data_IF_905942617570
#
_entry.id   IF_905942617570
#
_cell.length_a   1.000
_cell.length_b   1.000
_cell.length_c   1.000
_cell.angle_alpha   90.00
_cell.angle_beta   90.00
_cell.angle_gamma   90.00
#
_symmetry.space_group_name_H-M   'P 1'
#
loop_
_entity.id
_entity.type
_entity.pdbx_description
1 polymer ?
#
# COMPACT_ATOMS: atom_id res chain seq x y z
N UNK A 1 -24.89 -0.65 -27.14
CA UNK A 1 -23.90 -0.48 -25.61
C UNK A 1 -24.08 -1.16 -24.79
N UNK A 2 -23.52 -2.68 -24.42
CA UNK A 2 -23.74 -3.15 -23.08
C UNK A 2 -23.41 -2.14 -21.61
N UNK A 3 -24.04 -1.71 -20.97
CA UNK A 3 -23.72 -1.34 -20.09
C UNK A 3 -22.81 -2.17 -19.00
N UNK A 4 -21.34 -2.04 -19.08
CA UNK A 4 -20.83 -3.12 -18.39
C UNK A 4 -21.17 -2.34 -16.78
N UNK A 5 -21.32 -3.16 -15.57
CA UNK A 5 -21.82 -2.64 -14.34
C UNK A 5 -20.07 -3.12 -13.81
N UNK A 6 -19.85 -2.21 -12.65
CA UNK A 6 -18.85 -2.66 -11.80
C UNK A 6 -18.59 -3.31 -10.83
N UNK A 7 -20.00 -3.27 -9.96
CA UNK A 7 -20.57 -4.32 -8.76
C UNK A 7 -20.37 -5.74 -8.93
N UNK A 8 -20.46 -6.44 -8.01
CA UNK A 8 -20.38 -7.49 -8.28
C UNK A 8 -21.99 -8.34 -8.12
N UNK A 9 -22.05 -8.84 -9.28
CA UNK A 9 -23.77 -8.81 -8.92
C UNK A 9 -24.04 -10.18 -8.23
N UNK A 10 -24.79 -10.52 -7.15
CA UNK A 10 -25.71 -11.12 -5.97
C UNK A 10 -26.62 -11.34 -6.98
N UNK A 11 -27.35 -12.59 -6.36
CA UNK A 11 -28.81 -12.91 -6.59
C UNK A 11 -29.57 -12.08 -5.76
N UNK A 12 -30.99 -11.70 -5.85
CA UNK A 12 -31.34 -10.75 -5.59
C UNK A 12 -31.95 -11.43 -4.49
N UNK A 13 -32.47 -12.92 -4.06
CA UNK A 13 -32.70 -13.80 -3.15
C UNK A 13 -31.71 -13.69 -1.81
N UNK A 14 -31.00 -13.19 -2.17
CA UNK A 14 -29.46 -13.32 -0.86
C UNK A 14 -29.35 -12.15 -0.64
N UNK A 15 -29.92 -10.71 -0.74
CA UNK A 15 -30.48 -9.14 -0.11
C UNK A 15 -31.72 -9.54 0.57
N UNK A 16 -31.55 -9.34 1.43
CA UNK A 16 -32.79 -9.19 2.65
C UNK A 16 -32.54 -7.78 3.46
N UNK A 17 -33.68 -7.91 4.07
CA UNK A 17 -34.03 -7.33 5.39
C UNK A 17 -34.15 -7.55 6.11
N UNK A 18 -33.22 -7.38 7.23
CA UNK A 18 -33.81 -8.43 8.86
C UNK A 18 -34.94 -7.86 9.57
N UNK A 19 -35.22 -8.85 10.91
CA UNK A 19 -36.02 -8.12 11.41
C UNK A 19 -36.09 -6.88 12.33
N UNK A 20 -35.16 -6.33 12.31
CA UNK A 20 -34.22 -5.19 12.65
C UNK A 20 -34.09 -4.18 11.70
N UNK A 21 -34.56 -4.45 10.47
CA UNK A 21 -34.96 -3.53 9.34
C UNK A 21 -33.10 -2.86 8.67
N UNK A 22 -32.66 -4.07 8.99
CA UNK A 22 -30.84 -3.92 8.41
C UNK A 22 -30.85 -4.39 7.02
N UNK A 23 -30.44 -4.05 6.24
CA UNK A 23 -29.93 -4.50 5.30
C UNK A 23 -29.19 -5.21 5.09
N UNK A 24 -29.01 -6.49 4.53
CA UNK A 24 -28.05 -7.45 4.65
C UNK A 24 -28.04 -8.33 3.49
N UNK A 25 -26.94 -9.07 3.09
CA UNK A 25 -27.03 -9.71 2.03
C UNK A 25 -26.22 -10.87 2.51
N UNK A 26 -26.61 -12.19 2.33
CA UNK A 26 -26.12 -14.01 2.86
C UNK A 26 -25.37 -14.20 1.69
N UNK A 27 -24.21 -14.36 2.52
CA UNK A 27 -23.15 -15.34 1.91
C UNK A 27 -22.49 -16.56 1.96
N UNK A 28 -22.84 -16.73 2.94
CA UNK A 28 -23.13 -18.29 3.97
C UNK A 28 -24.49 -18.56 4.26
N UNK A 29 -24.86 -19.61 5.10
CA UNK A 29 -25.85 -20.36 5.78
C UNK A 29 -26.02 -19.85 6.98
N UNK A 30 -24.96 -19.30 7.58
CA UNK A 30 -25.25 -18.93 9.31
C UNK A 30 -24.42 -17.33 9.27
N UNK A 31 -24.38 -16.76 8.45
CA UNK A 31 -23.70 -15.48 8.41
C UNK A 31 -24.43 -14.69 7.10
N UNK A 32 -24.00 -13.59 7.48
CA UNK A 32 -24.99 -12.36 6.97
C UNK A 32 -24.23 -10.87 6.74
N UNK A 33 -23.85 -10.10 6.02
CA UNK A 33 -23.08 -9.30 5.97
C UNK A 33 -23.64 -7.76 5.55
N UNK A 34 -24.10 -6.89 7.25
CA UNK A 34 -24.62 -5.78 6.93
C UNK A 34 -23.94 -4.76 5.62
N UNK A 35 -25.21 -4.30 4.78
CA UNK A 35 -25.04 -3.69 3.73
C UNK A 35 -24.02 -2.53 3.68
N UNK A 36 -24.64 -1.67 5.01
CA UNK A 36 -24.22 -0.22 5.50
C UNK A 36 -22.90 0.14 5.84
N UNK A 37 -22.43 -1.02 7.15
CA UNK A 37 -21.77 -1.34 7.61
C UNK A 37 -20.44 -2.19 7.13
N UNK A 38 -20.60 -3.29 6.50
CA UNK A 38 -19.94 -4.04 6.12
C UNK A 38 -20.05 -5.18 6.94
N UNK A 39 -19.72 -4.95 8.14
CA UNK A 39 -19.86 -5.81 9.24
C UNK A 39 -20.75 -7.67 9.01
N UNK A 40 -19.88 -8.13 9.69
CA UNK A 40 -20.57 -9.67 9.35
C UNK A 40 -21.18 -9.77 10.76
N UNK A 41 -22.42 -10.28 10.29
CA UNK A 41 -22.97 -11.19 11.97
C UNK A 41 -23.73 -12.16 11.77
N UNK A 42 -23.74 -13.09 12.77
CA UNK A 42 -24.31 -14.31 13.01
C UNK A 42 -25.67 -13.94 12.69
N UNK A 43 -26.24 -15.09 11.53
CA UNK A 43 -27.98 -15.02 11.34
C UNK A 43 -28.61 -16.15 11.61
N UNK A 44 -29.63 -15.85 12.37
CA UNK A 44 -30.82 -17.12 12.07
C UNK A 44 -32.03 -17.12 11.20
N UNK A 45 -32.20 -17.57 10.49
CA UNK A 45 -33.65 -17.34 9.63
C UNK A 45 -34.72 -17.37 9.93
N UNK A 46 -34.80 -18.19 11.33
CA UNK A 46 -36.15 -17.61 12.01
C UNK A 46 -36.41 -16.70 12.41
N UNK A 47 -35.48 -16.22 13.66
CA UNK A 47 -35.85 -15.07 14.04
C UNK A 47 -35.43 -13.53 13.65
N UNK A 48 -34.24 -13.65 12.79
CA UNK A 48 -33.73 -12.53 12.11
C UNK A 48 -34.35 -12.26 10.72
N UNK A 49 -34.95 -13.27 9.97
CA UNK A 49 -35.67 -12.71 8.46
C UNK A 49 -36.70 -11.76 8.92
N UNK A 50 -36.52 -10.91 8.09
CA UNK A 50 -37.41 -9.71 8.31
C UNK A 50 -38.60 -10.00 6.88
N UNK A 51 -38.01 -9.82 5.63
CA UNK A 51 -38.51 -9.62 4.37
C UNK A 51 -37.62 -9.87 2.96
N UNK A 52 -37.89 -10.20 1.92
CA UNK A 52 -36.90 -9.94 0.93
C UNK A 52 -37.17 -8.64 0.23
N UNK A 53 -35.48 -8.18 -0.10
CA UNK A 53 -35.76 -6.76 -0.22
C UNK A 53 -36.27 -6.26 -1.19
N UNK A 54 -37.05 -5.34 -1.47
CA UNK A 54 -38.32 -4.62 -2.52
C UNK A 54 -36.91 -3.53 -2.91
N UNK A 55 -38.16 -3.11 -4.30
CA UNK A 55 -37.77 -2.25 -5.10
C UNK A 55 -37.55 -0.68 -4.08
N UNK A 56 -37.92 -0.34 -3.56
CA UNK A 56 -38.01 0.87 -2.58
C UNK A 56 -36.81 0.95 -2.25
N UNK A 57 -36.45 -0.49 -1.22
CA UNK A 57 -35.68 -0.37 -0.66
C UNK A 57 -34.17 -0.17 -1.19
N UNK A 58 -33.93 -1.08 -2.30
CA UNK A 58 -32.71 -1.08 -3.21
C UNK A 58 -32.37 0.40 -4.11
N UNK A 59 -33.84 1.28 -4.27
CA UNK A 59 -33.50 2.52 -4.35
C UNK A 59 -32.85 3.48 -3.55
N UNK A 60 -33.06 3.12 -2.55
CA UNK A 60 -32.37 3.39 -1.13
C UNK A 60 -30.98 3.39 -0.79
N UNK A 61 -30.65 2.09 -0.79
CA UNK A 61 -29.13 1.50 -0.89
C UNK A 61 -28.68 1.98 -2.48
N UNK A 62 -29.27 2.10 -3.14
CA UNK A 62 -28.64 3.15 -4.62
C UNK A 62 -28.16 4.24 -4.36
N UNK A 63 -29.27 4.97 -3.60
CA UNK A 63 -29.12 6.96 -3.34
C UNK A 63 -27.55 6.73 -1.90
N UNK A 64 -27.52 5.82 -1.20
CA UNK A 64 -26.43 5.30 -0.19
C UNK A 64 -25.21 4.86 -1.23
N UNK A 65 -25.26 4.70 -2.28
CA UNK A 65 -23.95 4.67 -2.83
C UNK A 65 -23.66 2.74 -2.75
N UNK A 66 -24.45 2.02 -2.23
CA UNK A 66 -23.93 0.54 -2.03
C UNK A 66 -24.55 -0.46 -3.24
N UNK A 67 -25.82 0.20 -3.93
CA UNK A 67 -26.01 -0.56 -4.83
C UNK A 67 -25.68 0.23 -6.18
N UNK A 68 -25.43 -0.19 -7.48
CA UNK A 68 -25.08 0.28 -8.82
C UNK A 68 -25.75 0.02 -9.13
N UNK A 69 -26.98 -0.96 -9.64
CA UNK A 69 -27.74 -1.37 -10.57
C UNK A 69 -28.91 -2.76 -9.64
N UNK A 70 -29.74 -3.15 -10.21
CA UNK A 70 -30.86 -4.08 -9.71
C UNK A 70 -31.61 -4.44 -10.95
N UNK A 71 -32.21 -5.43 -11.14
CA UNK A 71 -33.31 -6.25 -11.44
C UNK A 71 -33.67 -7.53 -10.77
N UNK A 72 -35.25 -7.66 -11.43
CA UNK A 72 -35.50 -8.90 -11.04
C UNK A 72 -34.92 -9.74 -10.56
N UNK A 73 -33.34 -10.42 -10.43
CA UNK A 73 -32.66 -11.65 -10.71
C UNK A 73 -31.29 -11.60 -9.51
N UNK A 74 -30.81 -9.96 -10.29
CA UNK A 74 -29.46 -9.61 -9.55
C UNK A 74 -29.88 -8.10 -8.98
N UNK A 75 -29.01 -8.33 -8.08
CA UNK A 75 -28.09 -7.11 -7.07
C UNK A 75 -26.72 -6.70 -7.47
N UNK A 76 -26.82 -5.42 -8.01
CA UNK A 76 -25.33 -5.25 -8.32
C UNK A 76 -24.25 -4.34 -7.22
N UNK A 77 -23.93 -5.13 -6.52
CA UNK A 77 -23.41 -4.62 -5.19
C UNK A 77 -22.10 -3.52 -5.35
N UNK A 78 -21.66 -2.62 -4.76
CA UNK A 78 -20.14 -2.25 -5.08
C UNK A 78 -19.34 -3.15 -3.98
N UNK A 79 -18.51 -3.52 -3.62
CA UNK A 79 -17.25 -3.62 -3.15
C UNK A 79 -16.96 -2.90 -1.64
N UNK A 80 -16.99 -2.78 -1.04
CA UNK A 80 -16.41 -2.45 0.35
C UNK A 80 -14.71 -2.38 0.61
N UNK A 81 -14.08 -1.38 0.70
CA UNK A 81 -14.69 0.40 0.79
C UNK A 81 -15.63 0.52 -0.13
N UNK A 82 -16.47 1.61 -0.23
CA UNK A 82 -17.33 1.92 -1.01
C UNK A 82 -17.01 2.54 -2.11
N UNK A 83 -17.31 3.11 -3.42
CA UNK A 83 -16.64 3.67 -4.63
C UNK A 83 -18.09 4.92 -4.27
N UNK A 84 -17.03 5.99 -3.55
CA UNK A 84 -18.08 7.28 -3.15
C UNK A 84 -17.83 8.20 -2.27
N UNK A 85 -18.06 7.63 -0.80
CA UNK A 85 -17.57 8.03 0.34
C UNK A 85 -16.55 8.40 0.22
N UNK A 86 -15.32 7.97 -0.09
CA UNK A 86 -13.90 8.51 -0.61
C UNK A 86 -14.39 8.71 -2.18
N UNK A 87 -13.98 10.60 -2.35
CA UNK A 87 -13.86 10.59 -3.91
C UNK A 87 -12.29 9.64 -4.22
N UNK A 88 -12.01 9.09 -5.16
CA UNK A 88 -11.09 8.61 -5.48
C UNK A 88 -11.27 9.85 -6.32
N UNK A 89 -10.50 10.60 -6.04
CA UNK A 89 -9.14 11.48 -6.68
C UNK A 89 -8.25 10.41 -7.22
N UNK A 90 -8.59 10.08 -8.49
CA UNK A 90 -7.74 9.40 -8.88
C UNK A 90 -6.30 9.57 -8.62
N UNK A 91 -5.76 9.29 -8.33
CA UNK A 91 -4.02 9.03 -7.30
C UNK A 91 -4.23 10.66 -7.30
N UNK A 92 -4.21 11.51 -7.11
CA UNK A 92 -3.86 12.74 -6.95
C UNK A 92 -2.51 12.36 -5.64
N UNK A 93 -1.43 11.95 -6.98
CA UNK A 93 0.29 11.56 -6.13
C UNK A 93 0.10 12.48 -5.22
N UNK A 94 0.15 11.23 -4.20
CA UNK A 94 0.60 11.89 -2.86
C UNK A 94 1.76 12.67 -2.74
N UNK A 95 1.27 14.33 -2.09
CA UNK A 95 2.47 14.80 -2.07
C UNK A 95 3.55 14.80 -1.61
N UNK A 96 3.66 13.70 -1.10
CA UNK A 96 5.31 12.60 -0.66
C UNK A 96 6.07 12.87 -2.39
N UNK A 97 6.77 13.50 -2.35
CA UNK A 97 7.97 13.35 -2.77
C UNK A 97 8.97 11.90 -3.13
N UNK A 98 8.70 10.94 -3.56
CA UNK A 98 9.69 9.79 -2.82
C UNK A 98 11.03 9.73 -3.66
N UNK A 99 12.65 9.88 -3.13
CA UNK A 99 13.38 9.42 -3.65
C UNK A 99 14.00 8.17 -3.18
N UNK A 100 14.98 8.34 -4.08
CA UNK A 100 15.74 6.91 -4.29
C UNK A 100 16.85 7.10 -4.36
N UNK A 101 18.07 6.10 -3.78
CA UNK A 101 19.48 6.12 -3.69
C UNK A 101 19.50 4.72 -3.09
N UNK A 102 21.28 4.70 -3.89
CA UNK A 102 21.32 3.20 -3.53
C UNK A 102 22.58 2.99 -2.13
N UNK A 103 21.90 1.75 -1.34
CA UNK A 103 22.71 1.70 -0.45
C UNK A 103 23.78 0.70 -0.54
N UNK A 104 24.61 0.78 -0.69
CA UNK A 104 25.66 -0.56 0.00
C UNK A 104 25.99 -1.03 1.44
N UNK A 105 26.18 -2.36 1.48
CA UNK A 105 26.36 -2.90 2.80
C UNK A 105 27.86 -2.41 3.66
N UNK A 106 28.43 -1.48 2.90
CA UNK A 106 29.91 -1.23 3.19
C UNK A 106 29.61 -0.36 4.08
N UNK A 107 30.57 -0.27 5.16
CA UNK A 107 30.47 0.51 6.44
C UNK A 107 31.44 2.14 5.77
N UNK A 108 31.00 3.23 6.78
CA UNK A 108 31.69 4.73 5.88
C UNK A 108 33.16 4.47 5.71
N UNK A 109 33.88 3.45 6.17
CA UNK A 109 35.34 3.59 6.09
C UNK A 109 35.97 3.23 4.38
N UNK A 110 35.07 2.37 3.93
CA UNK A 110 35.35 2.24 2.64
C UNK A 110 34.95 3.06 1.21
N UNK A 111 34.53 4.24 1.64
CA UNK A 111 33.96 5.28 1.12
C UNK A 111 35.01 5.80 -0.18
N UNK A 112 36.35 5.93 0.48
CA UNK A 112 37.72 5.60 -0.50
C UNK A 112 37.74 4.75 -1.71
N UNK A 113 37.36 3.87 -1.53
CA UNK A 113 37.43 2.23 -2.60
C UNK A 113 36.61 1.82 -3.00
N UNK A 114 35.28 2.86 -3.09
CA UNK A 114 33.80 2.79 -3.84
C UNK A 114 33.69 4.34 -4.63
N UNK A 115 34.69 5.07 -4.21
CA UNK A 115 34.69 6.34 -4.87
C UNK A 115 36.09 6.17 -5.80
N UNK A 116 37.31 5.47 -5.66
CA UNK A 116 38.22 4.86 -6.49
C UNK A 116 37.29 4.03 -7.75
N UNK A 117 36.64 3.40 -7.15
CA UNK A 117 36.00 2.09 -8.36
C UNK A 117 35.07 3.15 -9.00
N UNK A 118 34.45 4.39 -8.94
CA UNK A 118 33.70 4.54 -9.71
C UNK A 118 34.31 5.83 -10.51
N UNK A 119 35.40 5.76 -10.11
CA UNK A 119 35.97 6.90 -11.08
C UNK A 119 36.88 5.89 -12.14
N UNK A 120 37.33 4.59 -11.52
CA UNK A 120 37.75 3.61 -12.56
C UNK A 120 37.00 3.24 -13.91
N UNK A 121 35.54 2.91 -13.30
CA UNK A 121 34.45 2.95 -14.04
C UNK A 121 33.87 3.66 -14.94
N UNK A 122 34.56 4.76 -14.85
CA UNK A 122 33.80 6.39 -15.85
C UNK A 122 32.92 6.88 -15.35
N UNK A 123 32.20 6.39 -14.30
CA UNK A 123 30.85 6.91 -13.11
C UNK A 123 30.46 7.87 -12.59
N UNK A 124 32.20 8.04 -12.17
CA UNK A 124 31.95 9.97 -11.30
C UNK A 124 31.00 10.80 -12.17
N UNK A 125 30.88 11.28 -13.03
CA UNK A 125 30.17 12.09 -13.50
C UNK A 125 28.31 11.94 -13.21
N UNK A 126 28.01 11.07 -13.21
CA UNK A 126 26.63 10.46 -12.97
C UNK A 126 26.30 10.04 -11.65
N UNK A 127 27.38 9.44 -11.12
CA UNK A 127 26.96 8.76 -9.63
C UNK A 127 28.33 9.24 -8.41
N UNK A 128 27.45 9.36 -7.57
CA UNK A 128 28.54 9.61 -6.37
C UNK A 128 27.72 9.17 -5.06
N UNK A 129 29.11 8.32 -4.97
CA UNK A 129 29.31 7.81 -3.50
C UNK A 129 29.42 9.10 -2.08
N UNK A 130 28.71 8.50 -1.09
CA UNK A 130 28.95 9.20 0.24
C UNK A 130 28.20 8.42 0.89
N UNK A 131 28.82 9.02 2.69
CA UNK A 131 28.66 8.38 4.12
C UNK A 131 27.39 8.70 3.98
N UNK A 132 26.12 8.01 4.90
CA UNK A 132 25.09 8.33 5.07
C UNK A 132 24.61 7.33 6.23
N UNK A 133 24.63 7.59 7.73
CA UNK A 133 24.33 6.82 9.10
C UNK A 133 25.66 5.77 8.91
N UNK A 134 26.75 5.68 8.93
CA UNK A 134 28.06 4.92 8.71
C UNK A 134 27.55 3.91 7.47
N UNK A 135 26.99 3.79 6.73
CA UNK A 135 27.30 3.11 5.42
C UNK A 135 27.71 4.04 3.98
N UNK A 136 27.89 3.45 3.15
CA UNK A 136 28.23 3.99 1.99
C UNK A 136 26.93 3.82 1.16
N UNK A 137 26.69 4.99 0.37
CA UNK A 137 25.84 5.27 -0.05
C UNK A 137 25.74 5.81 -1.84
N UNK A 138 25.58 5.62 -2.46
CA UNK A 138 25.51 5.76 -3.87
C UNK A 138 24.28 6.45 -4.17
N UNK A 139 24.55 8.05 -4.50
CA UNK A 139 23.48 9.18 -5.33
C UNK A 139 23.92 9.36 -6.68
N UNK A 140 22.39 9.83 -7.43
CA UNK A 140 22.97 10.14 -8.89
C UNK A 140 23.72 11.72 -9.24
N UNK A 141 23.37 12.48 -10.34
CA UNK A 141 24.54 13.74 -10.48
C UNK A 141 24.18 14.32 -9.19
N UNK A 142 25.37 15.12 -9.56
CA UNK A 142 25.59 16.24 -8.39
C UNK A 142 25.46 15.36 -7.03
N UNK A 143 25.24 14.05 -6.47
CA UNK A 143 24.88 13.83 -4.84
C UNK A 143 23.49 13.86 -4.82
N UNK A 144 22.46 14.37 -5.97
CA UNK A 144 20.93 13.89 -5.72
C UNK A 144 20.40 12.87 -5.50
N UNK A 145 19.46 12.40 -4.86
CA UNK A 145 18.56 10.79 -4.59
C UNK A 145 17.79 11.08 -6.25
N UNK A 146 17.76 9.70 -6.60
CA UNK A 146 16.66 9.74 -7.99
C UNK A 146 15.51 9.67 -8.10
N UNK A 147 15.04 10.33 -8.74
CA UNK A 147 13.50 10.67 -8.53
C UNK A 147 12.51 9.95 -9.60
N UNK A 148 13.32 8.83 -9.60
CA UNK A 148 11.85 7.86 -10.19
C UNK A 148 12.57 6.11 -9.70
N UNK A 149 12.06 4.89 -9.30
CA UNK A 149 12.83 4.01 -9.20
C UNK A 149 13.50 3.27 -10.28
N UNK A 150 12.58 3.56 -11.60
CA UNK A 150 13.92 2.83 -13.18
C UNK A 150 14.97 3.80 -12.89
N UNK A 151 15.38 4.61 -12.73
CA UNK A 151 16.28 5.38 -12.67
C UNK A 151 17.54 4.93 -11.85
N UNK A 152 17.21 4.26 -10.59
CA UNK A 152 17.70 3.73 -9.18
C UNK A 152 18.12 2.59 -9.63
N UNK A 153 16.95 1.70 -10.12
CA UNK A 153 17.34 0.40 -10.60
C UNK A 153 18.58 0.23 -11.74
N UNK A 154 18.46 1.59 -13.30
CA UNK A 154 19.17 0.82 -13.86
C UNK A 154 20.70 1.62 -13.55
N UNK A 155 21.02 2.10 -12.78
CA UNK A 155 21.94 2.13 -11.96
C UNK A 155 22.43 1.55 -11.11
N UNK A 156 22.01 0.89 -10.11
CA UNK A 156 22.07 -0.49 -9.73
C UNK A 156 22.42 -1.69 -11.10
N UNK A 157 21.65 -2.07 -11.81
CA UNK A 157 22.59 -2.47 -13.05
C UNK A 157 23.32 -2.44 -13.79
N UNK A 158 23.86 -0.90 -13.97
CA UNK A 158 24.57 -0.65 -14.31
C UNK A 158 26.18 -1.09 -13.42
N UNK A 159 26.19 -1.00 -12.27
CA UNK A 159 26.86 -0.97 -11.24
C UNK A 159 27.44 -2.33 -11.52
N UNK A 160 26.22 -3.27 -10.80
CA UNK A 160 25.84 -4.52 -11.28
C UNK A 160 26.87 -5.40 -12.12
N UNK A 161 26.56 -5.08 -13.51
CA UNK A 161 27.38 -5.63 -14.46
C UNK A 161 28.93 -5.35 -14.77
N UNK A 162 28.86 -4.16 -14.24
CA UNK A 162 30.64 -3.18 -14.41
C UNK A 162 31.49 -4.15 -13.05
N UNK A 163 30.78 -3.99 -12.29
CA UNK A 163 31.70 -4.73 -10.95
C UNK A 163 30.92 -5.79 -10.10
N UNK A 164 30.80 -6.28 -10.15
CA UNK A 164 29.56 -7.55 -9.84
C UNK A 164 29.77 -8.20 -8.35
N UNK A 165 31.31 -8.04 -8.08
CA UNK A 165 31.86 -8.14 -6.78
C UNK A 165 31.18 -7.40 -5.67
N UNK A 166 31.60 -5.70 -6.53
CA UNK A 166 31.51 -4.95 -5.57
C UNK A 166 30.42 -4.75 -4.89
N UNK A 167 29.41 -4.59 -6.01
CA UNK A 167 28.12 -4.65 -6.04
C UNK A 167 26.52 -5.40 -5.96
N UNK A 168 27.56 -6.48 -5.48
CA UNK A 168 26.73 -8.19 -5.19
C UNK A 168 25.59 -7.69 -4.28
N UNK A 169 25.31 -6.72 -3.25
CA UNK A 169 24.95 -6.55 -2.37
C UNK A 169 23.76 -5.11 -2.60
N UNK A 170 24.17 -4.37 -3.64
CA UNK A 170 23.81 -3.11 -3.43
C UNK A 170 22.19 -2.90 -3.66
N UNK A 171 21.43 -2.66 -2.90
CA UNK A 171 20.34 -2.00 -2.41
C UNK A 171 19.11 -0.98 -3.37
N UNK A 172 18.58 -0.87 -3.79
CA UNK A 172 17.56 0.25 -3.99
C UNK A 172 16.65 0.94 -2.63
N UNK A 173 17.31 1.57 -1.78
CA UNK A 173 16.30 2.39 -0.58
C UNK A 173 15.78 4.09 -1.12
N UNK A 174 14.94 4.46 -0.77
CA UNK A 174 14.17 5.40 -0.52
C UNK A 174 13.78 6.50 0.40
N UNK A 175 13.61 7.81 0.31
CA UNK A 175 13.01 8.39 1.55
C UNK A 175 11.71 9.13 0.73
N UNK A 176 10.80 9.28 1.31
CA UNK A 176 9.78 10.10 1.76
C UNK A 176 9.89 11.25 2.26
N UNK A 177 9.75 12.43 1.48
CA UNK A 177 9.46 13.55 1.87
C UNK A 177 8.25 14.10 1.61
N UNK A 178 7.19 14.72 2.58
CA UNK A 178 6.07 15.49 1.91
C UNK A 178 6.59 16.69 0.86
N UNK A 179 6.59 17.09 0.09
CA UNK A 179 6.33 18.34 -0.47
C UNK A 179 6.12 19.10 0.59
N UNK A 180 6.89 20.05 1.50
CA UNK A 180 6.63 21.30 2.06
C UNK A 180 7.38 22.08 1.32
N UNK A 181 6.80 22.75 0.01
CA UNK A 181 7.35 23.69 -0.60
C UNK A 181 6.80 25.11 0.64
N UNK A 182 7.87 25.42 1.27
CA UNK A 182 8.67 26.49 1.83
C UNK A 182 9.59 26.15 3.30
N UNK A 183 10.92 26.57 3.40
CA UNK A 183 11.60 26.21 4.72
C UNK A 183 10.51 26.85 5.51
N UNK A 184 10.81 26.35 6.80
CA UNK A 184 10.99 26.55 7.99
C UNK A 184 11.23 25.61 8.94
N UNK A 185 11.92 25.21 9.84
CA UNK A 185 12.61 24.95 11.11
C UNK A 185 11.93 23.43 11.77
N UNK A 186 12.58 22.63 12.47
CA UNK A 186 12.02 21.34 13.02
C UNK A 186 11.06 21.28 13.87
N UNK A 187 10.38 21.09 13.59
CA UNK A 187 8.96 20.74 14.94
C UNK A 187 8.58 18.75 14.75
N UNK A 188 8.11 18.67 15.86
CA UNK A 188 8.20 16.96 16.34
C UNK A 188 7.40 15.92 15.22
N UNK A 189 8.43 15.03 16.05
CA UNK A 189 7.68 13.59 15.19
C UNK A 189 6.09 13.40 15.61
N UNK A 190 5.32 13.74 14.39
CA UNK A 190 3.83 13.72 14.70
C UNK A 190 3.41 11.60 14.56
N UNK A 191 2.99 10.90 15.43
CA UNK A 191 2.77 9.81 15.34
C UNK A 191 2.18 9.80 13.91
N UNK A 192 2.15 8.33 13.15
CA UNK A 192 1.59 8.14 12.11
C UNK A 192 0.20 8.35 12.43
N UNK A 193 -0.85 8.40 11.90
CA UNK A 193 -2.12 8.28 11.69
C UNK A 193 -2.65 7.19 11.08
N UNK A 194 -3.65 6.43 11.83
CA UNK A 194 -4.15 4.69 11.41
C UNK A 194 -4.37 4.50 9.70
N UNK A 195 -4.66 6.04 9.50
CA UNK A 195 -4.81 6.39 7.65
C UNK A 195 -3.46 5.53 7.04
N UNK A 196 -2.02 5.76 7.78
CA UNK A 196 -0.77 5.63 7.21
C UNK A 196 -0.44 4.72 7.64
N UNK A 197 -1.01 3.48 8.79
CA UNK A 197 -0.69 2.35 8.85
C UNK A 197 -1.75 1.61 7.77
N UNK A 198 -2.87 2.08 7.31
CA UNK A 198 -3.34 1.12 6.63
C UNK A 198 -3.01 1.06 5.11
N UNK A 199 -2.48 2.47 4.61
CA UNK A 199 -1.84 2.29 3.57
C UNK A 199 -0.45 1.45 3.14
N UNK A 200 0.26 1.60 3.98
CA UNK A 200 0.99 0.41 4.38
C UNK A 200 1.18 -1.18 3.97
N UNK A 201 -0.24 -1.12 4.73
CA UNK A 201 -0.39 -2.77 4.56
C UNK A 201 -1.10 -3.13 3.25
N UNK A 202 -1.72 -2.07 2.66
CA UNK A 202 -2.24 -3.22 1.11
C UNK A 202 -1.40 -3.27 -0.13
N UNK A 203 0.02 -2.42 -0.03
CA UNK A 203 1.06 -2.63 -1.10
C UNK A 203 1.77 -3.36 -0.83
N UNK A 204 1.45 -5.11 -0.79
CA UNK A 204 2.73 -6.00 -0.87
C UNK A 204 3.23 -6.38 -2.15
N UNK A 205 3.45 -5.68 -2.94
CA UNK A 205 3.78 -6.06 -4.70
C UNK A 205 5.15 -5.58 -4.57
N UNK A 206 5.44 -4.97 -3.78
CA UNK A 206 7.41 -4.43 -3.27
C UNK A 206 7.86 -5.69 -2.39
N UNK A 207 6.93 -6.60 -2.08
CA UNK A 207 7.86 -7.70 -0.84
C UNK A 207 7.56 -9.21 -1.71
N UNK A 208 7.05 -9.04 -2.83
CA UNK A 208 6.23 -10.16 -3.44
C UNK A 208 7.66 -11.17 -4.09
N UNK A 209 8.21 -11.76 -3.27
CA UNK A 209 9.47 -12.96 -3.72
C UNK A 209 10.60 -12.45 -3.27
N UNK A 210 10.61 -11.45 -2.52
CA UNK A 210 11.65 -10.49 -1.91
C UNK A 210 12.16 -10.97 -0.17
N UNK A 211 13.05 -11.11 0.38
CA UNK A 211 13.56 -11.34 1.33
C UNK A 211 13.73 -9.79 2.25
N UNK A 212 12.74 -9.34 3.01
CA UNK A 212 12.49 -7.88 3.74
C UNK A 212 13.63 -7.92 4.64
N UNK A 213 14.64 -7.21 4.82
CA UNK A 213 15.24 -7.15 5.88
C UNK A 213 14.50 -5.62 7.33
N UNK A 214 14.29 -6.36 8.45
CA UNK A 214 13.16 -5.16 8.96
C UNK A 214 14.62 -4.73 10.21
N UNK A 215 15.09 -3.41 10.53
CA UNK A 215 16.17 -2.63 10.82
C UNK A 215 15.09 -2.42 12.40
N UNK A 216 15.47 -2.55 13.25
CA UNK A 216 14.46 -1.75 14.61
C UNK A 216 15.52 -1.45 15.55
N UNK A 217 15.05 -0.14 15.67
CA UNK A 217 16.36 0.11 17.15
C UNK A 217 15.61 0.04 18.63
N UNK A 218 14.62 -0.57 18.70
CA UNK A 218 14.18 -0.74 20.19
C UNK A 218 13.40 -2.38 20.02
N UNK A 219 14.25 -2.37 21.40
CA UNK A 219 14.15 -4.33 21.61
C UNK A 219 12.53 -4.51 21.84
N UNK A 220 11.84 -3.42 22.90
CA UNK A 220 10.30 -4.13 22.31
C UNK A 220 9.41 -4.35 21.46
N UNK A 221 9.73 -3.14 20.23
CA UNK A 221 9.19 -3.64 18.98
C UNK A 221 9.56 -4.81 18.24
N UNK A 222 10.97 -5.02 18.62
CA UNK A 222 11.67 -6.09 17.96
C UNK A 222 11.15 -7.50 18.49
N UNK A 223 10.32 -7.12 19.73
CA UNK A 223 10.05 -9.14 20.21
C UNK A 223 8.44 -8.92 19.65
N UNK A 224 7.66 -7.92 19.85
CA UNK A 224 6.66 -7.71 18.89
C UNK A 224 6.36 -8.15 17.55
N UNK A 225 7.31 -7.56 16.82
CA UNK A 225 7.54 -8.21 15.04
C UNK A 225 7.93 -9.52 15.23
N UNK A 226 8.77 -10.12 15.58
CA UNK A 226 9.19 -11.69 16.08
C UNK A 226 8.11 -12.36 16.49
N UNK A 227 6.94 -12.05 17.32
CA UNK A 227 5.65 -12.63 17.48
C UNK A 227 4.60 -12.87 16.51
N UNK A 228 4.66 -11.28 15.65
CA UNK A 228 3.50 -11.42 14.84
C UNK A 228 3.98 -12.14 13.54
N UNK A 229 5.46 -12.06 13.68
CA UNK A 229 6.04 -13.13 11.99
C UNK A 229 5.95 -14.58 12.28
N UNK A 230 5.47 -15.19 13.75
CA UNK A 230 5.29 -16.26 14.15
C UNK A 230 4.30 -17.08 13.69
N UNK A 231 3.15 -15.57 14.06
CA UNK A 231 1.60 -16.38 14.48
C UNK A 231 1.37 -16.27 12.34
N UNK A 232 2.37 -15.53 11.59
CA UNK A 232 2.06 -16.22 10.09
C UNK A 232 2.53 -16.89 9.45
N UNK A 233 3.02 -17.52 10.20
CA UNK A 233 3.74 -18.85 9.56
C UNK A 233 2.55 -19.90 10.01
#
# INVERSE_FOLDING_TARGET
>A
MKKRFTGSPVSRYQVFTTSDGTFVVQWEPNYVQELLSGRYRAYEHKTDFGHPISDYELKQLKAAGRVEHFNRRYVWLYALPERGRFKVKTLEKSSRVRTYYLSTTLPGNHLPEIQALLKELELDQELLARNRNDFVVILGKNGAAFRSLGEAERAQVALQERAPEAFKNLTVAFTETKNNTSHQSPMPLTEPTLDDLIASQEDTSCTEDRQVVLAVTEQDEQEALVELLEKLK
#
